data_IF_295409891663
#
_entry.id   IF_295409891663
#
_cell.length_a   1.000
_cell.length_b   1.000
_cell.length_c   1.000
_cell.angle_alpha   90.00
_cell.angle_beta   90.00
_cell.angle_gamma   90.00
#
_symmetry.space_group_name_H-M   'P 1'
#
loop_
_entity.id
_entity.type
_entity.pdbx_description
1 polymer ?
#
# COMPACT_ATOMS: atom_id res chain seq x y z
N UNK A 1 -2.13 -13.42 10.35
CA UNK A 1 -0.89 -14.12 10.82
C UNK A 1 0.23 -14.67 10.29
N UNK A 2 1.19 -13.40 10.05
CA UNK A 2 2.90 -14.06 10.08
C UNK A 2 3.60 -12.77 9.95
N UNK A 3 3.65 -12.08 10.70
CA UNK A 3 4.52 -10.60 11.45
C UNK A 3 5.55 -11.43 11.04
N UNK A 4 6.53 -11.36 9.83
CA UNK A 4 8.17 -11.51 9.71
C UNK A 4 8.68 -10.44 10.06
N UNK A 5 8.33 -9.50 11.03
CA UNK A 5 9.81 -8.72 11.18
C UNK A 5 11.09 -9.52 11.35
N UNK A 6 11.87 -8.42 10.39
CA UNK A 6 13.23 -8.93 10.04
C UNK A 6 13.93 -9.38 11.71
N UNK A 7 14.74 -10.20 11.71
CA UNK A 7 15.59 -10.47 13.22
C UNK A 7 16.26 -9.43 13.47
N UNK A 8 16.31 -8.54 15.12
CA UNK A 8 16.82 -7.44 15.21
C UNK A 8 18.42 -8.01 15.00
N UNK A 9 18.99 -8.80 14.70
CA UNK A 9 20.71 -9.18 14.63
C UNK A 9 20.92 -8.62 13.17
N UNK A 10 20.05 -7.78 12.35
CA UNK A 10 20.47 -7.32 10.71
C UNK A 10 20.43 -5.37 11.58
N UNK A 11 20.29 -5.23 12.16
CA UNK A 11 19.99 -3.52 12.70
C UNK A 11 21.16 -3.72 13.45
N UNK A 12 21.98 -3.24 12.99
CA UNK A 12 23.44 -2.94 13.76
C UNK A 12 23.05 -1.52 14.45
N UNK A 13 22.59 -1.16 15.59
CA UNK A 13 22.48 -0.28 16.84
C UNK A 13 23.62 0.39 16.99
N UNK A 14 23.88 1.47 17.15
CA UNK A 14 25.22 1.84 17.57
C UNK A 14 25.82 1.68 18.94
N UNK A 15 24.38 0.95 19.89
CA UNK A 15 24.54 0.65 21.24
C UNK A 15 24.55 -0.04 21.75
N UNK A 16 25.75 -0.98 22.32
CA UNK A 16 26.32 -2.38 22.70
C UNK A 16 25.48 -2.36 24.24
N UNK A 17 25.07 -3.61 23.99
CA UNK A 17 24.16 -3.64 25.01
C UNK A 17 24.26 -4.20 26.69
N UNK A 18 25.14 -3.70 27.17
CA UNK A 18 25.83 -3.57 28.74
C UNK A 18 25.82 -2.19 29.26
N UNK A 19 25.52 -1.10 27.94
CA UNK A 19 24.95 0.19 29.34
C UNK A 19 23.36 0.57 29.73
N UNK A 20 23.92 0.67 30.68
CA UNK A 20 22.47 1.07 31.78
C UNK A 20 21.49 1.64 30.91
N UNK A 21 20.14 1.07 30.45
CA UNK A 21 18.97 1.31 29.80
C UNK A 21 17.93 2.39 30.96
N UNK A 22 17.87 3.61 30.86
CA UNK A 22 16.86 4.35 32.08
C UNK A 22 16.01 3.60 31.48
N UNK A 23 15.59 3.49 32.99
CA UNK A 23 13.46 3.17 32.65
C UNK A 23 13.20 4.53 33.41
N UNK A 24 12.03 4.52 32.37
CA UNK A 24 11.01 5.58 32.33
C UNK A 24 10.15 5.92 31.05
N UNK A 25 8.74 6.52 31.71
CA UNK A 25 8.22 7.06 29.68
C UNK A 25 8.83 7.48 29.02
N UNK A 26 9.81 8.36 29.61
CA UNK A 26 10.93 9.21 28.39
C UNK A 26 11.71 8.79 27.93
N UNK A 27 11.86 7.52 28.59
CA UNK A 27 13.07 6.39 27.87
C UNK A 27 12.31 5.88 26.92
N UNK A 28 11.16 5.37 26.81
CA UNK A 28 10.12 4.59 25.76
C UNK A 28 9.83 5.36 24.69
N UNK A 29 9.28 7.04 24.78
CA UNK A 29 9.38 7.67 23.88
C UNK A 29 10.90 7.59 23.24
N UNK A 30 11.94 8.10 23.53
CA UNK A 30 13.37 8.11 22.98
C UNK A 30 13.56 6.98 21.67
N UNK A 31 12.98 5.69 22.88
CA UNK A 31 13.01 4.49 21.93
C UNK A 31 12.58 4.50 20.57
N UNK A 32 10.94 4.90 21.07
CA UNK A 32 10.15 5.06 19.69
C UNK A 32 10.76 6.17 18.55
N UNK A 33 10.90 6.69 18.85
CA UNK A 33 11.57 8.30 17.92
C UNK A 33 12.69 8.02 17.64
N UNK A 34 13.70 6.79 18.26
CA UNK A 34 15.22 6.70 17.68
C UNK A 34 14.78 5.30 16.40
N UNK A 35 13.57 4.46 16.93
CA UNK A 35 13.06 3.55 15.87
C UNK A 35 12.83 4.05 14.72
N UNK A 36 11.47 5.18 14.99
CA UNK A 36 11.16 5.56 13.66
C UNK A 36 12.50 6.66 12.82
N UNK A 37 13.45 7.15 13.71
CA UNK A 37 14.50 7.78 13.07
C UNK A 37 15.16 6.89 12.21
N UNK A 38 15.34 5.26 12.56
CA UNK A 38 16.45 4.65 12.24
C UNK A 38 16.04 4.17 11.02
N UNK A 39 14.36 3.68 10.59
CA UNK A 39 13.62 3.08 9.49
C UNK A 39 13.76 4.35 8.50
N UNK A 40 13.45 5.04 9.54
CA UNK A 40 13.21 6.37 7.94
C UNK A 40 14.98 7.00 7.19
N UNK A 41 15.55 6.78 8.09
CA UNK A 41 17.18 6.94 7.76
C UNK A 41 17.77 5.43 6.98
N UNK A 42 17.59 4.69 7.33
CA UNK A 42 17.64 3.61 6.83
C UNK A 42 17.13 3.17 5.19
N UNK A 43 15.65 3.69 5.13
CA UNK A 43 14.95 3.65 4.17
C UNK A 43 14.41 5.10 3.80
N UNK A 44 15.32 6.02 3.31
CA UNK A 44 14.51 7.33 2.77
C UNK A 44 13.77 7.14 1.92
N UNK A 45 12.37 7.87 1.40
CA UNK A 45 11.32 7.79 0.69
C UNK A 45 12.16 8.11 -0.61
N UNK A 46 12.94 8.41 -0.88
CA UNK A 46 13.70 8.39 -2.05
C UNK A 46 14.72 7.61 -2.90
N UNK A 47 14.38 5.95 -1.71
CA UNK A 47 14.82 4.69 -2.30
C UNK A 47 14.29 4.01 -2.11
N UNK A 48 12.78 4.28 -1.71
CA UNK A 48 11.69 3.00 -1.52
C UNK A 48 11.65 3.30 -3.50
N UNK A 49 11.42 1.72 -3.44
CA UNK A 49 11.09 1.14 -4.77
C UNK A 49 9.29 1.95 -4.89
N UNK A 50 8.79 1.95 -6.29
CA UNK A 50 7.39 2.16 -6.49
C UNK A 50 6.43 1.11 -5.96
N UNK A 51 6.80 -0.55 -6.42
CA UNK A 51 6.08 -1.66 -5.72
C UNK A 51 6.37 -1.31 -4.34
N UNK A 52 7.22 -1.26 -3.39
CA UNK A 52 7.41 -1.29 -1.65
C UNK A 52 6.03 -0.42 -1.27
N UNK A 53 6.32 1.36 -2.11
CA UNK A 53 5.41 2.13 -1.45
C UNK A 53 3.86 1.47 -2.30
N UNK A 54 3.60 1.33 -3.38
CA UNK A 54 2.70 0.53 -3.73
C UNK A 54 2.06 -0.46 -2.38
N UNK A 55 3.14 -1.54 -2.11
CA UNK A 55 2.69 -2.35 -1.37
C UNK A 55 2.19 -2.24 0.29
N UNK A 56 2.85 -0.72 1.20
CA UNK A 56 2.71 -0.22 1.97
C UNK A 56 1.57 0.45 2.24
N UNK A 57 1.18 1.03 1.33
CA UNK A 57 -0.21 2.22 0.70
C UNK A 57 -1.34 0.91 0.77
N UNK A 58 -1.12 -0.01 0.12
CA UNK A 58 -2.41 -0.81 0.09
C UNK A 58 -3.21 -1.78 1.03
N UNK A 59 -1.94 -2.14 1.79
CA UNK A 59 -2.01 -3.00 3.06
C UNK A 59 -2.55 -1.84 4.14
N UNK A 60 -2.00 -1.01 4.14
CA UNK A 60 -2.40 0.04 5.11
C UNK A 60 -4.32 0.40 5.03
N UNK A 61 -4.37 0.76 3.49
CA UNK A 61 -5.71 0.99 3.16
C UNK A 61 -6.15 -0.35 3.46
N UNK A 62 -6.23 -1.47 3.10
CA UNK A 62 -7.04 -2.87 3.50
C UNK A 62 -7.40 -2.59 5.16
N UNK A 63 -6.26 -2.55 5.85
CA UNK A 63 -6.31 -2.99 7.28
C UNK A 63 -7.61 -1.72 7.79
N UNK A 64 -7.36 -0.56 7.38
CA UNK A 64 -8.49 0.44 7.81
C UNK A 64 -9.64 0.37 7.19
N UNK A 65 -9.92 -0.34 5.82
CA UNK A 65 -10.76 -0.42 5.08
C UNK A 65 -11.71 -1.27 5.53
N UNK A 66 -11.26 -2.60 6.05
CA UNK A 66 -11.86 -3.56 6.30
C UNK A 66 -13.43 -3.92 7.37
N UNK A 67 -13.59 -2.74 7.82
CA UNK A 67 -14.88 -2.76 8.33
C UNK A 67 -15.76 -1.56 7.39
N UNK A 68 -15.09 -1.09 6.65
CA UNK A 68 -16.03 -0.13 5.73
C UNK A 68 -17.20 -0.42 4.84
N UNK A 69 -18.11 0.00 4.39
CA UNK A 69 -18.90 -0.83 3.60
C UNK A 69 -19.87 -0.34 2.20
N UNK A 70 -18.66 1.03 2.22
CA UNK A 70 -19.00 1.89 1.42
C UNK A 70 -17.76 1.96 -0.05
N UNK A 71 -18.24 2.26 -1.24
CA UNK A 71 -17.19 2.71 -2.10
C UNK A 71 -16.57 4.52 -1.82
N UNK A 72 -17.42 5.17 -1.28
CA UNK A 72 -17.61 6.62 -0.80
C UNK A 72 -16.38 6.75 0.59
N UNK A 73 -16.23 5.92 1.11
CA UNK A 73 -15.78 5.80 2.47
C UNK A 73 -14.44 5.38 1.94
N UNK A 74 -14.09 4.65 0.99
CA UNK A 74 -12.52 4.02 0.29
C UNK A 74 -11.85 5.23 0.07
N UNK A 75 -12.44 6.63 -0.62
CA UNK A 75 -12.22 8.22 -1.02
C UNK A 75 -11.81 8.59 -0.22
N UNK A 76 -12.42 8.49 1.18
CA UNK A 76 -11.49 9.29 2.79
C UNK A 76 -10.51 8.76 2.97
N UNK A 77 -9.64 7.54 2.50
CA UNK A 77 -8.58 6.94 3.35
C UNK A 77 -7.46 7.85 2.34
N UNK A 78 -6.71 8.23 3.07
CA UNK A 78 -5.64 9.12 2.93
C UNK A 78 -4.41 8.24 1.79
N UNK A 79 -4.31 7.18 2.46
CA UNK A 79 -3.70 5.82 1.83
C UNK A 79 -3.80 5.14 0.11
N UNK A 80 -5.22 5.73 0.02
CA UNK A 80 -6.30 5.70 -1.12
C UNK A 80 -5.68 6.53 -2.07
N UNK A 81 -5.67 7.79 -1.65
CA UNK A 81 -5.83 8.97 -2.57
C UNK A 81 -4.05 9.00 -2.77
N UNK A 82 -3.01 8.45 -2.00
CA UNK A 82 -1.67 8.78 -2.58
C UNK A 82 -1.41 7.36 -3.29
N UNK A 83 -2.07 6.50 -3.51
CA UNK A 83 -1.92 5.43 -4.86
C UNK A 83 -2.39 6.17 -5.75
N UNK A 84 -3.56 6.75 -5.98
CA UNK A 84 -4.18 7.30 -6.96
C UNK A 84 -3.18 8.78 -7.44
N UNK A 85 -2.27 9.21 -6.55
CA UNK A 85 -1.65 10.08 -6.88
C UNK A 85 -0.25 9.72 -7.43
N UNK A 86 0.25 8.36 -7.43
CA UNK A 86 1.25 7.38 -7.73
C UNK A 86 1.08 7.83 -9.61
N UNK A 87 -0.39 7.33 -9.93
CA UNK A 87 -0.39 7.61 -11.11
C UNK A 87 -0.39 6.43 -11.93
N UNK A 88 0.27 6.63 -13.27
CA UNK A 88 0.97 5.55 -14.27
C UNK A 88 1.64 4.74 -13.78
N UNK A 89 2.18 5.12 -12.86
CA UNK A 89 3.42 4.21 -12.04
C UNK A 89 2.67 3.06 -11.12
N UNK A 90 1.93 2.91 -10.42
CA UNK A 90 0.63 2.53 -9.56
C UNK A 90 -0.07 1.81 -10.71
N UNK A 91 -0.70 1.75 -11.70
CA UNK A 91 -1.41 0.75 -12.57
C UNK A 91 -0.52 -0.47 -12.64
N UNK A 92 0.31 -1.06 -13.22
CA UNK A 92 0.94 -2.45 -12.93
C UNK A 92 0.75 -2.86 -11.88
N UNK A 93 0.94 -2.21 -10.44
CA UNK A 93 0.92 -2.79 -9.43
C UNK A 93 -0.61 -2.85 -8.86
N UNK A 94 -1.76 -1.74 -9.15
CA UNK A 94 -2.93 -2.50 -9.18
C UNK A 94 -3.28 -3.50 -10.02
N UNK A 95 -2.90 -3.72 -11.41
CA UNK A 95 -3.63 -4.80 -11.94
C UNK A 95 -3.29 -6.24 -11.26
N UNK A 96 -1.86 -5.93 -11.18
CA UNK A 96 -1.51 -7.65 -10.25
C UNK A 96 -1.89 -7.86 -9.18
N UNK A 97 -2.44 -6.89 -8.07
CA UNK A 97 -3.22 -6.76 -6.90
C UNK A 97 -4.60 -7.52 -7.29
N UNK A 98 -5.33 -6.58 -8.29
CA UNK A 98 -6.78 -6.94 -8.63
C UNK A 98 -6.40 -8.56 -9.30
N UNK A 99 -5.76 -8.78 -9.79
CA UNK A 99 -5.73 -10.65 -10.06
C UNK A 99 -6.03 -11.50 -9.10
N UNK A 100 -4.96 -10.99 -7.86
CA UNK A 100 -5.18 -11.90 -7.18
C UNK A 100 -6.35 -11.64 -5.89
N UNK A 101 -6.89 -10.76 -5.75
CA UNK A 101 -7.78 -10.21 -4.97
C UNK A 101 -9.10 -9.07 -5.61
N UNK A 102 -10.01 -9.47 -6.11
CA UNK A 102 -10.97 -8.38 -6.70
C UNK A 102 -11.39 -6.81 -5.70
N UNK A 103 -10.49 -6.12 -5.30
CA UNK A 103 -10.44 -5.42 -4.42
C UNK A 103 -11.08 -4.57 -4.81
N UNK A 104 -12.03 -3.26 -4.51
CA UNK A 104 -12.27 -2.20 -5.05
C UNK A 104 -11.75 -0.76 -5.88
N UNK A 105 -10.75 -1.45 -6.64
CA UNK A 105 -9.65 -0.84 -7.07
C UNK A 105 -10.59 0.55 -8.50
N UNK A 106 -11.28 0.03 -8.99
CA UNK A 106 -11.90 0.25 -10.08
C UNK A 106 -11.95 1.82 -9.45
N UNK A 107 -12.42 2.65 -8.38
CA UNK A 107 -12.16 4.02 -8.65
C UNK A 107 -11.03 4.68 -9.08
N UNK A 108 -9.66 3.74 -8.25
CA UNK A 108 -8.57 4.65 -8.71
C UNK A 108 -7.99 4.40 -10.16
N UNK A 109 -8.28 3.07 -10.66
CA UNK A 109 -8.13 2.74 -12.07
C UNK A 109 -8.62 3.56 -13.00
N UNK A 110 -9.94 4.25 -12.96
CA UNK A 110 -10.66 5.36 -13.96
C UNK A 110 -9.77 6.22 -13.66
N UNK A 111 -9.80 6.95 -12.14
CA UNK A 111 -9.15 8.31 -12.18
C UNK A 111 -7.84 8.69 -13.04
N UNK A 112 -6.81 7.06 -12.67
CA UNK A 112 -5.59 7.25 -12.77
C UNK A 112 -5.71 7.18 -15.07
N UNK A 113 -6.60 6.39 -15.45
CA UNK A 113 -6.60 6.18 -16.69
C UNK A 113 -7.12 7.28 -17.61
N UNK A 114 -8.31 8.03 -16.87
CA UNK A 114 -8.84 8.78 -17.23
C UNK A 114 -10.05 8.05 -18.02
N UNK A 115 -10.57 6.90 -18.00
CA UNK A 115 -11.20 5.84 -18.74
C UNK A 115 -11.80 5.19 -18.17
N UNK A 116 -12.61 4.59 -18.41
CA UNK A 116 -13.60 3.34 -17.91
C UNK A 116 -14.41 2.71 -18.55
N UNK A 117 -13.73 1.09 -18.92
CA UNK A 117 -13.99 0.22 -20.30
C UNK A 117 -15.85 -0.46 -19.65
N UNK A 118 -15.66 -0.23 -18.19
CA UNK A 118 -17.22 -0.88 -18.01
C UNK A 118 -18.33 -0.78 -18.74
N UNK A 119 -19.12 -1.31 -19.66
CA UNK A 119 -20.09 -1.12 -19.80
C UNK A 119 -21.39 -1.17 -18.69
N UNK A 120 -22.26 -0.36 -18.74
CA UNK A 120 -22.95 -0.09 -17.61
C UNK A 120 -23.94 -1.34 -17.10
N UNK A 121 -24.56 -1.98 -17.79
CA UNK A 121 -25.12 -3.12 -17.41
C UNK A 121 -24.07 -4.09 -16.85
N UNK A 122 -22.84 -3.84 -16.75
CA UNK A 122 -21.67 -4.38 -15.76
C UNK A 122 -22.05 -3.99 -14.68
N UNK A 123 -21.92 -2.62 -14.13
CA UNK A 123 -21.55 -2.24 -13.18
C UNK A 123 -22.05 -2.80 -12.08
N UNK A 124 -21.45 -3.15 -10.92
CA UNK A 124 -22.13 -3.47 -9.65
C UNK A 124 -21.28 -4.89 -9.95
N UNK A 125 -21.54 -5.65 -10.67
CA UNK A 125 -20.65 -6.65 -11.01
C UNK A 125 -19.10 -7.16 -10.95
N UNK A 126 -18.61 -6.93 -9.60
CA UNK A 126 -17.36 -7.28 -9.42
C UNK A 126 -16.47 -8.08 -10.48
N UNK A 127 -16.90 -8.96 -10.74
CA UNK A 127 -16.17 -10.58 -11.22
C UNK A 127 -16.17 -9.61 -12.83
N UNK A 128 -17.13 -9.39 -13.34
CA UNK A 128 -16.98 -8.78 -14.74
C UNK A 128 -16.14 -7.71 -14.74
N UNK A 129 -16.51 -6.57 -13.83
CA UNK A 129 -15.98 -5.33 -14.11
C UNK A 129 -14.18 -5.26 -13.85
N UNK A 130 -13.90 -7.12 -12.73
CA UNK A 130 -12.26 -6.86 -12.79
C UNK A 130 -11.61 -7.76 -13.95
N UNK A 131 -12.71 -8.77 -14.66
CA UNK A 131 -12.79 -9.48 -16.20
C UNK A 131 -12.05 -8.39 -17.24
N UNK A 132 -13.27 -6.91 -17.30
CA UNK A 132 -13.02 -6.50 -18.42
C UNK A 132 -11.64 -5.48 -17.81
N UNK A 133 -11.22 -5.04 -17.08
CA UNK A 133 -10.01 -3.91 -16.70
C UNK A 133 -8.89 -5.02 -16.64
N UNK A 134 -8.92 -6.20 -16.55
CA UNK A 134 -7.61 -7.10 -16.75
C UNK A 134 -7.50 -7.29 -18.42
N UNK A 135 -8.93 -7.25 -19.30
CA UNK A 135 -8.60 -7.27 -20.22
C UNK A 135 -7.79 -5.89 -21.01
N UNK A 136 -8.60 -5.38 -20.65
CA UNK A 136 -7.95 -3.22 -21.04
C UNK A 136 -6.63 -3.62 -20.83
N UNK A 137 -6.38 -4.10 -19.38
CA UNK A 137 -5.00 -3.75 -19.24
C UNK A 137 -3.62 -4.87 -19.86
N UNK A 138 -4.11 -5.90 -20.36
CA UNK A 138 -3.49 -6.85 -21.31
C UNK A 138 -3.18 -6.32 -22.83
N UNK A 139 -4.14 -5.33 -23.09
CA UNK A 139 -4.12 -5.03 -24.44
C UNK A 139 -3.45 -3.42 -24.27
N UNK A 140 -3.06 -2.80 -22.88
CA UNK A 140 -2.27 -1.66 -22.95
C UNK A 140 -1.03 -2.37 -22.81
N UNK A 141 -0.45 -3.33 -22.27
CA UNK A 141 0.73 -3.46 -22.18
C UNK A 141 0.86 -3.77 -20.62
N UNK A 142 0.11 -3.60 -19.64
CA UNK A 142 0.17 -3.55 -18.16
C UNK A 142 0.93 -4.79 -17.24
N UNK A 143 0.09 -5.76 -18.02
CA UNK A 143 0.14 -7.01 -18.02
C UNK A 143 0.40 -8.12 -18.96
N UNK A 144 1.51 -9.45 -18.88
CA UNK A 144 1.32 -10.46 -19.05
C UNK A 144 0.22 -11.76 -19.82
#
# INVERSE_FOLDING_TARGET
MLTATPPIEYIHFPFHENETIGFGPEAEEVRKNLFEAAIHMAHPISRQSKMERFSILSDTWENDSKYSSSANDLLRNPSYLEIISMGKDALPFIFEDLRKYPRHWFVALRIITGFDPVPYDKKGNVAEMTRIWLIWAKQNGYIS
#
